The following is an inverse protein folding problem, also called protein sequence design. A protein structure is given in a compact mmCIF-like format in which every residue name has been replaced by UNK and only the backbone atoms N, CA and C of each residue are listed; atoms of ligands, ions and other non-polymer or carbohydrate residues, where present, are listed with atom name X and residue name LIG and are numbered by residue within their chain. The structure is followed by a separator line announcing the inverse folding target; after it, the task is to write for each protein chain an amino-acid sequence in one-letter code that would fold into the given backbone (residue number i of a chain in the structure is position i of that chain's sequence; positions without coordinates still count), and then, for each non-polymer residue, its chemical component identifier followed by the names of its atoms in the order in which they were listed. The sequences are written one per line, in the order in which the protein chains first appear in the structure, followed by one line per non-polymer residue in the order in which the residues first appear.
data_IF_363075808492
#
_entry.id   IF_363075808492
#
_cell.length_a   1.000
_cell.length_b   1.000
_cell.length_c   1.000
_cell.angle_alpha   90.00
_cell.angle_beta   90.00
_cell.angle_gamma   90.00
#
_symmetry.space_group_name_H-M   'P 1'
#
loop_
_entity.id
_entity.type
_entity.pdbx_description
1 polymer ?
#
# COMPACT_ATOMS: atom_id res chain seq x y z
N UNK A 1 -4.64 -12.80 19.31
CA UNK A 1 -5.90 -12.30 19.24
C UNK A 1 -6.22 -11.34 20.36
N UNK A 2 -6.15 -11.59 21.92
CA UNK A 2 -6.37 -10.76 22.77
C UNK A 2 -6.15 -9.28 22.63
N UNK A 3 -4.01 -9.08 22.44
CA UNK A 3 -3.51 -7.65 22.04
C UNK A 3 -4.27 -7.25 21.43
N UNK A 4 -4.84 -7.25 20.07
CA UNK A 4 -4.76 -7.00 19.07
C UNK A 4 -6.28 -6.27 18.54
N UNK A 5 -7.06 -6.66 19.49
CA UNK A 5 -8.73 -6.28 19.81
C UNK A 5 -8.33 -5.45 20.83
N UNK A 6 -7.47 -5.45 21.70
CA UNK A 6 -7.29 -4.21 23.10
C UNK A 6 -6.77 -3.13 22.48
N UNK A 7 -5.67 -3.30 21.30
CA UNK A 7 -5.03 -2.21 20.51
C UNK A 7 -6.47 -1.56 19.37
N UNK A 8 -7.00 -2.33 18.70
CA UNK A 8 -7.64 -1.58 18.07
C UNK A 8 -9.29 -0.67 19.05
N UNK A 9 -9.43 -1.43 19.84
CA UNK A 9 -10.46 -0.28 20.71
C UNK A 9 -9.25 0.89 21.68
N UNK A 10 -8.33 0.80 22.07
CA UNK A 10 -7.51 2.30 22.00
C UNK A 10 -7.18 2.96 21.11
N UNK A 11 -7.26 2.22 19.87
CA UNK A 11 -7.19 3.34 18.19
C UNK A 11 -8.59 3.75 18.22
N UNK A 12 -9.66 3.40 18.24
CA UNK A 12 -11.47 3.78 18.19
C UNK A 12 -11.25 5.11 19.20
N UNK A 13 -10.77 4.85 20.43
CA UNK A 13 -10.76 6.35 21.60
C UNK A 13 -9.87 7.10 21.23
N UNK A 14 -8.77 6.89 20.46
CA UNK A 14 -7.89 8.13 20.31
C UNK A 14 -8.43 8.65 18.72
N UNK A 15 -9.20 7.74 18.27
CA UNK A 15 -9.91 8.66 16.70
C UNK A 15 -10.85 9.60 17.33
N UNK A 16 -11.95 9.15 18.20
CA UNK A 16 -12.20 9.61 19.01
C UNK A 16 -12.51 11.18 19.37
N UNK A 17 -11.29 11.14 20.39
CA UNK A 17 -10.58 12.36 21.16
C UNK A 17 -10.34 13.30 20.22
N UNK A 18 -9.78 12.88 18.91
CA UNK A 18 -8.72 13.46 18.04
C UNK A 18 -10.16 14.36 16.66
N UNK A 19 -10.92 13.30 16.58
CA UNK A 19 -12.65 13.94 16.35
C UNK A 19 -12.31 15.03 16.37
N UNK A 20 -12.24 15.55 17.68
CA UNK A 20 -12.83 16.85 18.56
C UNK A 20 -11.77 17.96 17.97
N UNK A 21 -10.81 17.42 17.96
CA UNK A 21 -9.48 19.10 17.55
C UNK A 21 -9.41 19.03 16.07
N UNK A 22 -9.77 17.85 15.14
CA UNK A 22 -9.75 17.97 13.94
C UNK A 22 -10.85 18.69 13.32
N UNK A 23 -12.32 18.67 13.93
CA UNK A 23 -13.52 19.22 13.39
C UNK A 23 -13.46 20.47 13.73
N UNK A 24 -12.64 21.13 14.63
CA UNK A 24 -12.33 22.80 14.95
C UNK A 24 -11.40 23.27 13.78
N UNK A 25 -10.69 22.50 13.33
CA UNK A 25 -9.54 22.95 12.45
C UNK A 25 -10.32 23.15 11.16
N UNK A 26 -11.06 22.23 10.54
CA UNK A 26 -11.44 22.17 9.20
C UNK A 26 -12.88 22.71 8.89
N UNK A 27 -12.95 24.25 8.78
CA UNK A 27 -13.72 25.07 8.58
C UNK A 27 -13.92 24.74 6.58
N UNK A 28 -14.94 24.69 6.42
CA UNK A 28 -14.99 24.73 4.41
C UNK A 28 -15.03 25.95 4.60
N UNK A 29 -13.68 26.10 3.75
CA UNK A 29 -13.24 27.49 2.50
C UNK A 29 -14.17 27.25 1.49
N UNK A 30 -14.38 28.70 1.05
CA UNK A 30 -14.95 28.94 -0.48
C UNK A 30 -13.94 29.08 -1.70
N UNK A 31 -13.35 28.51 -1.52
CA UNK A 31 -12.15 28.41 -2.14
C UNK A 31 -12.38 27.58 -4.10
N UNK A 32 -12.21 28.55 -4.77
CA UNK A 32 -12.86 27.72 -6.73
C UNK A 32 -12.14 26.84 -6.97
N UNK A 33 -12.12 25.44 -6.38
CA UNK A 33 -11.47 24.30 -6.86
C UNK A 33 -12.73 23.73 -7.32
N UNK A 34 -12.62 23.37 -8.83
CA UNK A 34 -13.41 22.28 -9.10
C UNK A 34 -13.74 20.88 -8.37
N UNK A 35 -12.46 20.62 -7.57
CA UNK A 35 -12.52 19.45 -6.95
C UNK A 35 -13.02 19.73 -5.27
N UNK A 36 -14.23 19.07 -5.46
CA UNK A 36 -15.07 19.11 -4.07
C UNK A 36 -15.65 17.56 -3.21
N UNK A 37 -15.98 17.51 -2.03
CA UNK A 37 -16.37 16.14 -1.96
C UNK A 37 -17.65 15.83 -2.03
N UNK A 38 -18.02 16.55 -2.93
CA UNK A 38 -19.66 16.04 -3.83
C UNK A 38 -18.84 15.20 -5.44
N UNK A 39 -18.26 15.91 -5.23
CA UNK A 39 -17.64 15.42 -7.16
C UNK A 39 -16.45 14.45 -6.88
N UNK A 40 -16.08 13.77 -5.59
CA UNK A 40 -14.85 12.89 -5.03
C UNK A 40 -15.42 11.63 -6.63
N UNK A 41 -14.16 11.04 -7.32
CA UNK A 41 -14.69 10.26 -8.45
C UNK A 41 -14.44 8.53 -7.22
N UNK A 42 -14.95 7.99 -7.59
CA UNK A 42 -15.13 6.42 -6.63
C UNK A 42 -14.31 5.98 -8.24
N UNK A 43 -13.21 5.44 -8.34
CA UNK A 43 -12.08 4.81 -9.50
C UNK A 43 -13.22 3.43 -9.52
N UNK A 44 -13.27 2.47 -10.79
CA UNK A 44 -13.49 1.55 -10.80
C UNK A 44 -12.98 0.68 -12.28
N UNK A 45 -11.82 0.61 -11.54
CA UNK A 45 -10.90 0.10 -13.18
C UNK A 45 -11.30 -1.17 -14.06
N UNK A 46 -11.41 -1.64 -15.24
CA UNK A 46 -12.08 -2.16 -15.97
C UNK A 46 -11.11 -3.08 -16.76
N UNK A 47 -10.22 -2.75 -16.87
CA UNK A 47 -8.98 -3.29 -17.44
C UNK A 47 -7.50 -2.31 -17.26
N UNK A 48 -6.41 -3.40 -17.45
CA UNK A 48 -4.93 -3.07 -17.23
C UNK A 48 -4.00 -3.72 -17.83
N UNK A 49 -3.61 -3.18 -18.92
CA UNK A 49 -3.18 -4.15 -19.78
C UNK A 49 -1.27 -3.32 -19.86
N UNK A 50 -0.70 -4.71 -19.85
CA UNK A 50 -0.69 -6.07 -20.21
C UNK A 50 -0.94 -6.79 -18.92
N UNK A 51 -0.82 -6.41 -18.17
CA UNK A 51 -1.20 -7.12 -16.58
C UNK A 51 -2.82 -8.01 -16.62
N UNK A 52 -3.54 -7.65 -17.03
CA UNK A 52 -4.48 -8.76 -16.82
C UNK A 52 -4.79 -9.68 -18.30
N UNK A 53 -3.48 -9.09 -19.64
CA UNK A 53 -4.02 -9.84 -20.55
C UNK A 53 -2.99 -11.11 -21.18
N UNK A 54 -1.61 -10.77 -20.55
CA UNK A 54 -0.17 -11.50 -20.78
C UNK A 54 -0.26 -12.52 -20.64
N UNK A 55 -0.69 -13.26 -19.32
CA UNK A 55 -1.15 -14.65 -19.10
C UNK A 55 -2.68 -15.33 -19.47
N UNK A 56 -3.32 -15.14 -20.17
CA UNK A 56 -4.98 -14.78 -19.94
C UNK A 56 -5.25 -14.18 -18.97
N UNK A 57 -6.50 -13.75 -19.52
CA UNK A 57 -7.51 -13.05 -18.47
C UNK A 57 -7.48 -13.06 -17.03
N UNK A 58 -7.18 -12.29 -16.25
CA UNK A 58 -6.90 -12.35 -14.98
C UNK A 58 -7.53 -10.13 -14.02
N UNK A 59 -7.97 -10.32 -13.44
CA UNK A 59 -8.26 -9.71 -12.47
C UNK A 59 -8.57 -10.06 -11.29
N UNK A 60 -8.03 -9.29 -10.38
CA UNK A 60 -7.88 -8.04 -10.67
C UNK A 60 -5.98 -7.84 -10.95
N UNK A 61 -5.11 -6.42 -11.00
CA UNK A 61 -4.36 -6.15 -11.06
C UNK A 61 -3.68 -5.55 -9.91
N UNK A 62 -2.56 -5.41 -9.84
CA UNK A 62 -2.04 -4.60 -8.41
C UNK A 62 -2.98 -3.13 -8.13
N UNK A 63 -2.90 -2.46 -9.19
CA UNK A 63 -3.33 -1.45 -9.17
C UNK A 63 -5.17 -1.49 -9.10
N UNK A 64 -5.80 -2.30 -9.85
CA UNK A 64 -7.01 -2.36 -9.74
C UNK A 64 -7.08 -3.13 -8.22
N UNK A 65 -6.64 -4.11 -7.53
CA UNK A 65 -6.70 -4.73 -5.93
C UNK A 65 -6.69 -3.45 -5.28
N UNK A 66 -5.92 -2.30 -5.34
CA UNK A 66 -5.74 -1.62 -4.55
C UNK A 66 -6.90 -0.47 -4.71
N UNK A 67 -6.81 -0.02 -5.96
CA UNK A 67 -7.96 1.01 -5.85
C UNK A 67 -9.65 0.49 -5.67
N UNK A 68 -9.98 -0.94 -6.19
CA UNK A 68 -11.04 -1.33 -5.43
C UNK A 68 -11.23 -0.92 -4.18
N UNK A 69 -10.01 -2.05 -3.15
CA UNK A 69 -10.29 -1.04 -1.42
C UNK A 69 -10.12 -0.08 -1.29
N UNK A 70 -10.05 0.73 -2.20
CA UNK A 70 -9.87 2.14 -1.72
C UNK A 70 -11.54 3.02 -2.08
N UNK A 71 -11.96 1.94 -2.96
CA UNK A 71 -13.57 2.79 -3.39
C UNK A 71 -14.57 2.15 -2.38
N UNK A 72 -14.04 1.14 -2.34
CA UNK A 72 -15.15 0.57 -0.78
C UNK A 72 -15.08 1.57 0.06
N UNK A 73 -14.25 2.00 0.33
CA UNK A 73 -13.52 2.65 2.13
C UNK A 73 -14.63 4.43 1.45
N UNK A 74 -14.32 4.55 0.25
CA UNK A 74 -14.70 5.46 -0.11
C UNK A 74 -16.55 5.49 -0.20
N UNK A 75 -16.84 4.43 -0.65
CA UNK A 75 -18.74 4.60 -0.56
C UNK A 75 -18.96 4.17 0.91
N UNK A 76 -18.13 3.64 1.96
CA UNK A 76 -18.95 3.49 2.88
C UNK A 76 -18.51 4.54 3.86
N UNK A 77 -17.44 5.27 3.79
CA UNK A 77 -17.46 6.40 4.60
C UNK A 77 -18.50 7.66 4.33
N UNK A 78 -18.54 7.82 2.91
CA UNK A 78 -19.41 8.27 2.31
C UNK A 78 -20.91 8.21 2.73
N UNK A 79 -21.53 7.03 3.00
CA UNK A 79 -22.66 6.84 2.71
C UNK A 79 -22.88 7.28 4.29
N UNK A 80 -21.91 6.24 4.97
CA UNK A 80 -22.35 6.63 6.80
C UNK A 80 -22.46 7.85 7.45
N UNK A 81 -21.58 8.80 6.81
CA UNK A 81 -21.41 10.00 7.01
C UNK A 81 -22.91 11.02 6.46
N UNK A 82 -23.50 10.48 5.06
CA UNK A 82 -24.60 11.13 4.67
C UNK A 82 -26.10 10.40 5.66
N UNK A 83 -25.82 9.30 6.28
CA UNK A 83 -26.92 8.18 6.86
C UNK A 83 -26.38 8.89 8.28
N UNK A 84 -25.66 9.16 8.76
CA UNK A 84 -25.68 9.06 10.45
C UNK A 84 -25.24 10.76 10.96
N UNK A 85 -24.65 11.44 10.45
CA UNK A 85 -24.36 13.00 10.55
C UNK A 85 -25.42 14.38 10.91
N UNK A 86 -27.01 13.61 9.75
CA UNK A 86 -27.73 14.53 10.01
C UNK A 86 -28.34 14.01 11.80
N UNK A 87 -28.39 13.27 12.02
CA UNK A 87 -28.81 12.86 13.21
C UNK A 87 -29.00 13.83 14.50
N UNK A 88 -27.32 14.29 14.62
CA UNK A 88 -26.84 15.10 15.29
C UNK A 88 -25.71 16.11 15.66
N UNK A 89 -25.53 17.15 15.01
CA UNK A 89 -24.48 18.06 15.05
C UNK A 89 -22.76 17.18 15.78
N UNK A 90 -22.53 16.69 16.68
CA UNK A 90 -22.00 16.39 17.34
C UNK A 90 -21.84 14.51 17.53
N UNK A 91 -22.70 14.21 17.98
CA UNK A 91 -23.35 12.24 17.89
C UNK A 91 -23.29 11.84 16.58
N UNK A 92 -23.68 12.55 15.38
CA UNK A 92 -23.52 11.99 14.13
C UNK A 92 -22.47 11.42 14.26
N UNK A 93 -21.82 12.81 14.21
CA UNK A 93 -19.97 12.37 14.07
C UNK A 93 -19.27 11.23 14.47
N UNK A 94 -19.64 11.06 16.10
CA UNK A 94 -18.96 10.19 16.91
C UNK A 94 -19.73 8.66 15.83
N UNK A 95 -20.94 8.18 15.76
CA UNK A 95 -21.50 7.52 15.28
C UNK A 95 -20.78 7.05 14.14
N UNK A 96 -20.86 8.44 13.17
CA UNK A 96 -20.28 7.88 11.76
C UNK A 96 -18.89 7.25 12.35
N UNK A 97 -18.02 7.72 12.70
CA UNK A 97 -16.85 7.57 12.97
C UNK A 97 -16.92 6.09 13.64
N UNK A 98 -17.73 5.67 14.62
CA UNK A 98 -17.84 4.36 15.07
C UNK A 98 -18.02 3.17 14.33
N UNK A 99 -19.04 3.47 13.47
CA UNK A 99 -19.40 2.59 12.69
C UNK A 99 -18.51 2.56 11.38
N UNK A 100 -17.71 3.70 10.74
CA UNK A 100 -16.28 3.10 10.11
C UNK A 100 -15.48 2.53 10.90
N UNK A 101 -15.37 2.80 12.10
CA UNK A 101 -14.43 1.43 12.61
C UNK A 101 -15.06 0.09 13.16
N UNK A 102 -16.04 0.04 13.02
CA UNK A 102 -16.88 -1.21 12.78
C UNK A 102 -16.69 -2.07 11.52
N UNK A 103 -17.14 -1.12 10.66
CA UNK A 103 -16.74 -1.48 9.38
C UNK A 103 -15.19 -2.02 9.07
N UNK A 104 -14.32 -0.94 9.19
CA UNK A 104 -13.08 -1.45 8.80
C UNK A 104 -12.30 -2.84 9.33
N UNK A 105 -12.78 -3.46 11.01
CA UNK A 105 -13.05 -4.59 11.53
C UNK A 105 -13.29 -5.68 10.81
N UNK A 106 -14.36 -5.83 10.25
CA UNK A 106 -14.74 -6.64 9.77
C UNK A 106 -14.41 -6.36 8.25
N UNK A 107 -14.41 -5.58 7.18
CA UNK A 107 -13.95 -5.75 5.89
C UNK A 107 -12.93 -6.03 5.71
N UNK A 108 -11.84 -5.69 6.52
CA UNK A 108 -10.28 -6.50 6.50
C UNK A 108 -10.35 -7.74 5.75
N UNK A 109 -11.20 -8.70 6.33
CA UNK A 109 -11.40 -10.00 6.33
C UNK A 109 -11.98 -10.43 5.20
N UNK A 110 -12.84 -9.29 4.05
CA UNK A 110 -13.68 -9.68 3.19
C UNK A 110 -12.83 -9.59 1.75
N UNK A 111 -13.06 -10.28 1.12
CA UNK A 111 -12.99 -10.09 -0.56
C UNK A 111 -12.87 -8.04 -0.65
N UNK A 112 -12.04 -7.79 -1.69
CA UNK A 112 -11.99 -6.00 -2.10
C UNK A 112 -11.39 -5.44 -0.60
N UNK A 113 -11.04 -6.19 0.71
CA UNK A 113 -10.75 -5.49 2.01
C UNK A 113 -9.30 -5.47 2.14
N UNK A 114 -8.66 -5.01 2.94
CA UNK A 114 -7.25 -4.38 3.16
C UNK A 114 -6.16 -5.95 3.42
N UNK A 115 -6.52 -6.91 3.52
CA UNK A 115 -5.76 -8.60 3.99
C UNK A 115 -6.10 -9.26 2.44
N UNK A 116 -7.55 -8.73 1.90
CA UNK A 116 -7.57 -9.09 0.42
C UNK A 116 -6.68 -8.89 -0.61
N UNK A 117 -6.50 -7.43 -0.28
CA UNK A 117 -5.57 -6.41 -1.08
C UNK A 117 -4.22 -6.83 -0.73
N UNK A 118 -3.81 -6.85 -0.03
CA UNK A 118 -2.49 -7.37 0.62
C UNK A 118 -2.16 -8.39 -0.17
N UNK A 119 -3.12 -9.64 -0.23
CA UNK A 119 -2.36 -11.04 -0.49
C UNK A 119 -2.85 -10.51 -2.07
N UNK A 120 -3.59 -9.51 -3.00
CA UNK A 120 -3.47 -9.71 -3.98
C UNK A 120 -2.46 -8.95 -4.69
N UNK A 121 -1.74 -8.19 -4.07
CA UNK A 121 -0.17 -7.65 -4.53
C UNK A 121 0.74 -8.47 -4.28
N UNK A 122 0.58 -9.89 -3.65
CA UNK A 122 1.68 -10.78 -3.74
C UNK A 122 1.85 -11.30 -5.05
N UNK A 123 -0.08 -11.63 -5.27
CA UNK A 123 0.00 -12.66 -6.59
C UNK A 123 -0.04 -11.74 -7.65
N UNK A 124 -0.07 -10.45 -7.64
CA UNK A 124 0.64 -9.72 -8.83
C UNK A 124 2.22 -9.87 -8.94
N UNK A 125 2.90 -10.06 -8.07
CA UNK A 125 4.28 -10.40 -8.63
C UNK A 125 4.51 -11.97 -9.02
N UNK A 126 4.32 -12.72 -8.47
CA UNK A 126 3.90 -14.02 -8.75
C UNK A 126 3.86 -14.13 -10.31
N UNK A 127 2.54 -13.65 -10.95
CA UNK A 127 1.44 -13.64 -12.06
C UNK A 127 2.51 -12.90 -13.20
N UNK A 128 3.40 -11.34 -12.75
CA UNK A 128 4.14 -11.21 -13.37
C UNK A 128 5.38 -12.10 -14.09
N UNK A 129 5.28 -13.03 -13.22
CA UNK A 129 6.49 -14.02 -13.62
C UNK A 129 5.51 -15.37 -14.71
N UNK A 130 4.47 -14.96 -14.41
CA UNK A 130 3.60 -16.94 -14.90
C UNK A 130 3.28 -17.96 -13.66
N UNK A 131 3.68 -17.29 -12.68
CA UNK A 131 3.60 -18.02 -11.02
C UNK A 131 1.93 -18.25 -10.76
N UNK A 132 1.24 -19.19 -10.82
CA UNK A 132 -0.04 -19.05 -10.57
C UNK A 132 0.06 -19.79 -8.86
N UNK A 133 -0.76 -18.85 -8.38
CA UNK A 133 -1.32 -18.56 -6.90
C UNK A 133 -2.67 -18.72 -6.74
N UNK A 134 -3.19 -18.51 -5.29
CA UNK A 134 -4.72 -18.55 -4.50
C UNK A 134 -4.55 -17.61 -3.74
N UNK A 135 -5.74 -16.27 -3.75
CA UNK A 135 -6.10 -15.91 -2.35
C UNK A 135 -6.77 -16.15 -1.46
N UNK A 136 -6.40 -16.43 -0.03
CA UNK A 136 -7.00 -17.00 0.60
C UNK A 136 -8.30 -16.30 1.53
N UNK A 137 -8.00 -14.73 1.41
CA UNK A 137 -9.16 -14.15 1.35
C UNK A 137 -10.61 -14.58 0.80
N UNK A 138 -10.65 -14.72 -0.55
CA UNK A 138 -11.68 -15.68 -1.19
C UNK A 138 -12.07 -16.48 -0.54
N UNK A 139 -11.98 -17.23 0.59
CA UNK A 139 -12.28 -18.21 1.23
C UNK A 139 -13.38 -17.59 2.39
N UNK A 140 -13.52 -16.24 2.61
CA UNK A 140 -14.51 -15.64 3.54
C UNK A 140 -14.03 -16.10 5.12
N UNK A 141 -12.35 -16.33 5.31
CA UNK A 141 -11.82 -16.47 6.68
C UNK A 141 -12.07 -15.32 8.01
N UNK A 142 -13.14 -14.81 8.25
CA UNK A 142 -13.51 -14.35 9.40
C UNK A 142 -12.85 -14.50 10.50
N UNK A 143 -12.12 -13.42 10.75
CA UNK A 143 -10.97 -13.34 12.57
C UNK A 143 -10.31 -14.56 12.35
N UNK A 144 -9.17 -15.03 11.09
CA UNK A 144 -8.57 -15.57 11.24
C UNK A 144 -7.19 -15.00 11.47
N UNK A 145 -6.43 -15.78 12.06
CA UNK A 145 -5.21 -15.17 12.86
C UNK A 145 -4.08 -14.42 11.23
N UNK A 146 -4.33 -15.29 10.11
CA UNK A 146 -3.83 -14.91 8.64
C UNK A 146 -4.76 -15.64 7.68
N UNK A 147 -4.44 -15.01 6.44
CA UNK A 147 -4.85 -14.84 5.06
C UNK A 147 -3.43 -15.57 4.38
N UNK A 148 -3.28 -16.13 3.57
CA UNK A 148 -2.07 -16.76 3.27
C UNK A 148 -2.53 -16.89 1.56
N UNK A 149 -1.47 -16.46 0.89
CA UNK A 149 -1.16 -16.53 -1.13
C UNK A 149 -0.75 -18.71 -1.03
N UNK A 150 -1.37 -19.13 -1.35
CA UNK A 150 -1.69 -20.32 -1.11
C UNK A 150 -1.16 -20.91 -2.82
N UNK A 151 -1.36 -22.03 -3.46
CA UNK A 151 -1.37 -23.04 -4.00
C UNK A 151 0.08 -22.72 -5.22
N UNK A 152 0.67 -22.54 -4.94
CA UNK A 152 2.32 -22.51 -5.35
C UNK A 152 3.26 -23.87 -5.14
N UNK A 153 3.61 -23.91 -6.29
CA UNK A 153 4.79 -25.25 -6.66
C UNK A 153 5.94 -24.43 -5.81
N UNK A 154 6.81 -25.45 -5.14
CA UNK A 154 8.32 -25.14 -4.91
C UNK A 154 9.14 -24.90 -6.02
N UNK A 155 9.16 -25.79 -6.85
CA UNK A 155 9.65 -25.82 -8.34
C UNK A 155 9.29 -23.92 -8.88
N UNK A 156 8.56 -23.44 -8.65
CA UNK A 156 8.24 -22.40 -9.09
C UNK A 156 9.02 -21.14 -8.34
N UNK A 157 9.22 -21.64 -7.12
CA UNK A 157 9.50 -20.87 -6.12
C UNK A 157 11.07 -20.77 -6.17
N UNK A 158 11.99 -22.27 -6.46
CA UNK A 158 13.09 -22.21 -6.45
C UNK A 158 13.66 -21.27 -7.68
N UNK A 159 13.24 -21.81 -9.25
CA UNK A 159 13.24 -20.67 -9.60
C UNK A 159 12.65 -19.49 -10.40
N UNK A 160 11.79 -18.83 -9.09
CA UNK A 160 11.51 -17.51 -9.36
C UNK A 160 13.10 -16.72 -8.47
N UNK A 161 13.81 -17.52 -7.63
CA UNK A 161 14.50 -17.06 -6.71
C UNK A 161 15.97 -16.98 -7.54
N UNK A 162 15.88 -17.95 -8.40
CA UNK A 162 17.20 -17.93 -9.35
C UNK A 162 17.54 -17.08 -10.02
N UNK A 163 16.30 -17.03 -10.74
CA UNK A 163 15.85 -16.15 -12.26
C UNK A 163 15.26 -14.69 -11.95
N UNK A 164 14.97 -14.16 -10.65
CA UNK A 164 14.23 -13.05 -10.39
C UNK A 164 14.65 -12.80 -8.94
N UNK A 165 15.94 -12.54 -8.54
CA UNK A 165 16.08 -12.39 -7.32
C UNK A 165 15.04 -11.03 -6.65
N UNK A 166 15.47 -10.26 -6.90
CA UNK A 166 14.92 -8.83 -6.61
C UNK A 166 13.60 -9.08 -6.88
N UNK A 167 12.60 -9.59 -7.45
CA UNK A 167 11.54 -9.82 -7.50
C UNK A 167 11.07 -10.37 -6.41
N UNK A 168 11.75 -11.86 -6.14
CA UNK A 168 11.73 -12.65 -4.97
C UNK A 168 11.34 -11.84 -3.49
N UNK A 169 12.89 -10.91 -3.37
CA UNK A 169 12.50 -10.28 -1.76
C UNK A 169 11.78 -9.16 -2.28
N UNK A 170 11.31 -8.50 -3.50
CA UNK A 170 10.27 -7.56 -3.27
C UNK A 170 8.86 -8.12 -3.04
N UNK A 171 8.51 -9.42 -3.49
CA UNK A 171 7.43 -10.37 -3.20
C UNK A 171 7.30 -10.32 -1.31
N UNK A 172 8.01 -10.48 -1.24
CA UNK A 172 8.16 -10.99 0.40
C UNK A 172 7.28 -9.31 1.20
N UNK A 173 7.96 -8.12 0.55
CA UNK A 173 6.85 -7.19 1.26
C UNK A 173 6.08 -6.05 0.45
N UNK A 174 5.66 -7.05 -0.77
CA UNK A 174 4.75 -6.18 -1.51
C UNK A 174 3.47 -5.92 -1.08
N UNK A 175 2.55 -6.96 -0.35
CA UNK A 175 1.68 -6.60 0.33
C UNK A 175 1.45 -5.61 1.27
N UNK A 176 2.71 -5.28 2.03
CA UNK A 176 3.35 -4.08 2.98
C UNK A 176 3.31 -2.49 1.87
N UNK A 177 4.01 -2.94 0.76
CA UNK A 177 3.74 -1.69 -0.03
C UNK A 177 2.63 -1.76 -0.45
N UNK A 178 1.65 -2.27 -1.01
CA UNK A 178 0.36 -1.84 -1.61
C UNK A 178 -0.37 -1.20 -0.34
N UNK A 179 -0.07 -1.92 0.51
CA UNK A 179 -1.22 -1.18 2.08
C UNK A 179 -1.01 0.40 2.18
N UNK A 180 0.80 0.58 2.20
CA UNK A 180 1.11 2.38 2.10
C UNK A 180 0.25 2.54 1.10
N UNK A 181 0.47 2.10 -0.53
CA UNK A 181 -0.19 2.57 -1.64
C UNK A 181 -1.64 3.15 -1.26
N UNK A 182 -2.35 2.26 -1.01
CA UNK A 182 -3.86 2.56 -0.75
C UNK A 182 -4.07 3.73 0.47
N UNK A 183 -2.88 3.52 1.47
CA UNK A 183 -3.07 4.93 2.56
C UNK A 183 -2.52 5.96 1.96
N UNK A 184 -2.43 6.10 0.89
CA UNK A 184 -0.84 7.42 0.08
C UNK A 184 -2.30 8.08 -0.76
N UNK A 185 -3.27 6.93 -1.46
CA UNK A 185 -4.81 7.50 -2.11
C UNK A 185 -5.36 8.17 -1.63
N UNK A 186 -5.88 7.13 -0.39
CA UNK A 186 -6.72 7.86 0.72
C UNK A 186 -6.69 9.67 1.36
N UNK A 187 -5.18 9.44 1.26
CA UNK A 187 -4.76 10.64 1.72
C UNK A 187 -5.16 11.88 0.80
N UNK A 188 -4.60 11.83 -0.62
CA UNK A 188 -4.54 12.54 -1.63
C UNK A 188 -5.66 12.54 -2.19
N UNK A 189 -6.59 11.92 -1.76
CA UNK A 189 -8.12 12.07 -1.80
C UNK A 189 -9.03 13.00 -0.93
N UNK A 190 -8.57 12.93 0.43
CA UNK A 190 -8.95 13.56 1.54
C UNK A 190 -8.44 15.06 1.35
N UNK A 191 -7.32 15.25 0.71
CA UNK A 191 -6.49 16.56 0.65
C UNK A 191 -7.14 17.35 -0.71
N UNK A 192 -7.19 16.49 -1.62
CA UNK A 192 -7.14 17.28 -3.09
C UNK A 192 -9.04 17.74 -2.84
N UNK A 193 -9.89 16.85 -2.51
CA UNK A 193 -11.18 17.24 -2.35
C UNK A 193 -11.76 17.84 -1.19
N UNK A 194 -11.02 18.21 -0.27
CA UNK A 194 -11.02 18.59 1.04
C UNK A 194 -12.40 17.75 1.87
N UNK A 195 -11.97 16.59 1.95
CA UNK A 195 -13.27 15.53 2.42
C UNK A 195 -12.90 15.90 3.95
N UNK A 196 -13.86 16.10 4.90
CA UNK A 196 -13.21 16.19 6.11
C UNK A 196 -12.79 14.83 6.85
N UNK A 197 -11.98 15.14 7.76
CA UNK A 197 -10.94 14.46 7.83
C UNK A 197 -11.25 13.28 8.87
N UNK A 198 -11.88 13.17 9.63
CA UNK A 198 -12.59 12.61 10.45
C UNK A 198 -13.39 10.92 10.39
N UNK A 199 -13.78 11.58 8.97
CA UNK A 199 -13.88 10.64 8.25
C UNK A 199 -13.38 9.29 7.21
N UNK A 200 -11.73 9.50 7.38
CA UNK A 200 -10.99 8.99 6.27
C UNK A 200 -9.35 8.66 7.75
N UNK A 201 -10.09 8.90 8.90
CA UNK A 201 -8.63 8.65 10.04
C UNK A 201 -8.57 7.90 10.58
N UNK A 202 -9.74 6.90 10.64
CA UNK A 202 -10.23 5.60 11.01
C UNK A 202 -9.60 4.87 10.13
N UNK A 203 -9.67 4.60 8.95
CA UNK A 203 -8.98 3.83 7.54
C UNK A 203 -7.27 4.18 7.57
N UNK A 204 -7.00 5.70 7.91
CA UNK A 204 -5.78 6.05 7.61
C UNK A 204 -4.97 5.48 8.87
N UNK A 205 -4.71 5.90 10.09
CA UNK A 205 -4.70 5.27 11.34
C UNK A 205 -4.70 3.61 11.62
N UNK A 206 -5.96 3.30 11.15
CA UNK A 206 -5.87 2.03 11.82
C UNK A 206 -4.93 0.90 10.35
N UNK A 207 -5.04 1.17 9.51
CA UNK A 207 -3.99 0.92 8.36
C UNK A 207 -2.51 0.91 8.41
N UNK A 208 -2.17 2.47 9.13
CA UNK A 208 -0.53 2.73 9.36
C UNK A 208 -0.24 2.16 10.26
N UNK A 209 -1.16 1.54 11.67
CA UNK A 209 -0.71 1.27 12.20
C UNK A 209 -0.57 -0.54 12.42
N UNK A 210 -1.61 -1.25 11.65
CA UNK A 210 -1.26 -2.83 10.93
C UNK A 210 -0.09 -2.63 10.44
N UNK A 211 0.13 -1.59 8.94
CA UNK A 211 1.55 -1.99 8.58
C UNK A 211 2.41 -1.41 9.59
N UNK A 212 2.74 -0.78 10.64
CA UNK A 212 3.61 -0.90 11.45
C UNK A 212 3.91 -2.23 12.27
N UNK A 213 2.68 -2.62 12.73
CA UNK A 213 2.83 -4.37 13.34
C UNK A 213 2.88 -5.09 12.92
N UNK A 214 2.44 -5.10 11.23
CA UNK A 214 3.49 -6.39 10.61
C UNK A 214 4.77 -6.44 10.81
N UNK A 215 5.80 -5.30 10.23
CA UNK A 215 7.26 -5.56 10.67
C UNK A 215 7.38 -5.86 12.00
N UNK A 216 7.14 -4.72 12.92
CA UNK A 216 7.21 -5.64 14.44
C UNK A 216 7.11 -7.02 14.88
N UNK A 217 6.25 -7.65 14.00
CA UNK A 217 5.74 -8.84 14.30
C UNK A 217 6.94 -10.13 15.03
N UNK A 218 7.96 -9.91 14.02
CA UNK A 218 9.39 -10.72 14.90
C UNK A 218 9.45 -10.19 16.11
N UNK A 219 8.91 -9.32 17.10
CA UNK A 219 9.44 -8.96 17.81
C UNK A 219 8.38 -9.70 18.96
N UNK A 220 7.81 -10.52 18.71
CA UNK A 220 6.49 -11.08 19.99
C UNK A 220 7.45 -12.02 20.46
N UNK A 221 7.38 -12.58 21.50
CA UNK A 221 7.74 -13.60 22.60
C UNK A 221 8.22 -14.83 21.77
N UNK A 222 6.51 -15.56 21.09
CA UNK A 222 5.81 -16.95 20.29
C UNK A 222 6.30 -16.95 18.96
N UNK A 223 6.97 -15.73 18.46
CA UNK A 223 6.99 -15.71 16.79
C UNK A 223 7.49 -16.79 16.42
N UNK A 224 8.69 -17.77 17.03
CA UNK A 224 8.94 -18.50 16.26
C UNK A 224 8.02 -19.97 16.44
N UNK A 225 7.85 -20.29 17.51
CA UNK A 225 6.79 -21.07 18.19
C UNK A 225 5.26 -21.14 16.90
N UNK A 226 4.89 -19.86 16.74
CA UNK A 226 3.60 -19.59 16.03
C UNK A 226 3.72 -19.72 14.24
N UNK A 227 5.34 -19.97 14.15
CA UNK A 227 6.10 -20.62 12.74
C UNK A 227 5.77 -22.09 13.00
N UNK A 228 6.71 -22.71 14.14
CA UNK A 228 6.38 -24.19 14.45
C UNK A 228 5.01 -24.50 14.23
N UNK A 229 3.87 -23.96 14.97
CA UNK A 229 2.66 -24.09 14.67
C UNK A 229 2.38 -24.82 13.64
N UNK A 230 2.62 -23.51 12.68
CA UNK A 230 2.06 -23.50 11.01
C UNK A 230 2.36 -24.53 10.61
N UNK A 231 3.84 -24.95 10.28
CA UNK A 231 4.42 -26.03 9.70
C UNK A 231 3.94 -27.42 10.20
N UNK A 232 3.51 -27.87 10.95
CA UNK A 232 2.43 -28.56 11.80
C UNK A 232 1.48 -28.75 10.89
N UNK A 233 0.53 -27.74 10.53
CA UNK A 233 -0.38 -27.85 9.67
C UNK A 233 -0.31 -27.88 8.04
N UNK A 234 1.12 -27.48 7.53
CA UNK A 234 0.91 -27.03 6.15
C UNK A 234 1.58 -27.57 5.66
N UNK A 235 1.33 -28.83 5.95
CA UNK A 235 2.69 -30.14 5.48
C UNK A 235 2.89 -30.55 4.04
N UNK A 236 2.26 -29.45 3.28
CA UNK A 236 2.19 -29.78 1.73
C UNK A 236 2.39 -28.49 0.99
N UNK A 237 2.98 -28.26 -0.11
CA UNK A 237 3.43 -26.74 -1.04
C UNK A 237 1.91 -26.42 -1.16
N UNK A 238 0.88 -26.85 -1.88
CA UNK A 238 -0.30 -26.57 -2.01
C UNK A 238 -1.01 -25.85 -0.99
N UNK A 239 -0.47 -26.07 0.41
CA UNK A 239 -1.51 -25.84 1.17
C UNK A 239 -0.64 -24.27 2.30
N UNK A 240 0.45 -24.51 1.94
CA UNK A 240 1.46 -23.51 2.27
C UNK A 240 1.29 -21.88 1.61
N UNK A 241 1.51 -21.04 2.79
CA UNK A 241 1.79 -19.85 2.55
C UNK A 241 2.83 -19.57 1.63
N UNK A 242 3.08 -18.86 0.51
CA UNK A 242 4.11 -18.52 -0.12
C UNK A 242 5.52 -18.38 0.55
N UNK A 243 4.96 -16.80 1.74
CA UNK A 243 6.37 -16.54 2.45
C UNK A 243 6.31 -16.85 4.19
N UNK A 244 4.91 -17.24 4.39
CA UNK A 244 4.70 -17.62 5.64
C UNK A 244 4.44 -16.60 6.79
N UNK A 245 5.56 -15.62 7.10
CA UNK A 245 5.71 -14.56 7.66
C UNK A 245 6.82 -13.86 7.11
N UNK A 246 6.56 -12.31 7.03
CA UNK A 246 6.64 -11.55 5.55
C UNK A 246 8.14 -10.78 5.88
N UNK A 247 8.59 -10.50 7.23
CA UNK A 247 9.61 -9.29 7.20
C UNK A 247 11.05 -10.12 7.27
N UNK A 248 10.82 -11.30 8.04
CA UNK A 248 11.87 -12.19 8.32
C UNK A 248 12.35 -13.29 7.00
N UNK A 249 11.53 -13.59 6.37
CA UNK A 249 12.09 -13.91 5.12
C UNK A 249 12.42 -12.85 4.34
N UNK A 250 11.89 -11.69 4.05
CA UNK A 250 12.48 -10.36 3.56
C UNK A 250 13.61 -10.26 3.61
N UNK A 251 13.95 -10.31 5.23
CA UNK A 251 15.65 -9.86 5.28
C UNK A 251 16.85 -11.04 5.27
N UNK A 252 16.08 -12.08 5.01
CA UNK A 252 16.78 -13.41 4.71
C UNK A 252 17.13 -13.46 3.44
N UNK A 253 15.76 -13.12 2.37
CA UNK A 253 16.44 -12.89 1.26
C UNK A 253 17.36 -12.16 0.35
N UNK A 254 17.25 -10.99 1.59
CA UNK A 254 17.83 -9.75 0.82
C UNK A 254 19.24 -9.88 1.30
N UNK A 255 19.66 -10.10 2.40
CA UNK A 255 21.36 -11.15 2.56
C UNK A 255 21.58 -11.64 1.93
N UNK A 256 20.85 -12.62 1.12
CA UNK A 256 21.43 -14.10 0.65
C UNK A 256 20.41 -14.41 -0.90
N UNK A 257 20.33 -13.41 -1.59
CA UNK A 257 19.87 -13.15 -2.77
C UNK A 257 20.12 -14.24 -3.75
N UNK A 258 21.54 -15.04 -3.70
CA UNK A 258 22.11 -15.82 -4.74
C UNK A 258 22.00 -17.42 -3.67
N UNK A 259 21.55 -17.59 -2.65
CA UNK A 259 21.56 -18.65 -1.77
C UNK A 259 20.47 -19.65 -2.37
N UNK A 260 20.47 -20.86 -3.24
CA UNK A 260 19.48 -21.75 -4.15
C UNK A 260 18.14 -21.94 -2.79
N UNK A 261 16.81 -21.99 -2.90
CA UNK A 261 15.77 -21.28 -2.16
C UNK A 261 15.48 -22.65 -1.29
N UNK A 262 16.11 -23.42 -1.71
CA UNK A 262 16.01 -24.96 -1.25
C UNK A 262 17.11 -25.37 0.15
N UNK A 263 17.99 -24.12 0.01
CA UNK A 263 19.08 -24.14 1.03
C UNK A 263 18.17 -23.65 2.19
N UNK A 264 17.61 -22.85 2.35
CA UNK A 264 17.09 -21.47 3.48
C UNK A 264 16.79 -22.21 4.63
N UNK A 265 16.82 -21.41 5.69
CA UNK A 265 16.80 -21.75 6.92
C UNK A 265 17.69 -22.79 7.67
N UNK A 266 18.01 -22.70 8.80
CA UNK A 266 18.97 -24.16 9.42
C UNK A 266 18.57 -25.41 9.55
N UNK A 267 17.34 -25.66 9.13
CA UNK A 267 17.14 -27.07 8.95
C UNK A 267 17.43 -27.68 7.01
N UNK A 268 18.67 -26.85 6.51
CA UNK A 268 18.85 -26.71 5.02
C UNK A 268 17.77 -26.56 4.22
N UNK A 269 16.96 -26.49 4.47
CA UNK A 269 15.51 -26.32 3.92
C UNK A 269 14.54 -27.12 3.38
N UNK A 270 14.32 -28.24 4.34
CA UNK A 270 13.36 -29.33 3.94
C UNK A 270 12.49 -28.80 5.18
N UNK A 271 11.17 -28.94 4.87
CA UNK A 271 10.19 -28.59 5.26
C UNK A 271 10.09 -29.80 6.59
N UNK A 272 10.20 -29.25 8.22
CA UNK A 272 10.40 -29.76 8.86
C UNK A 272 9.42 -30.44 9.49
N UNK A 273 8.36 -31.08 9.21
CA UNK A 273 6.72 -31.90 9.00
C UNK A 273 6.73 -32.60 7.91
N UNK A 274 6.86 -32.12 6.99
CA UNK A 274 6.20 -32.49 5.76
C UNK A 274 7.23 -32.46 4.83
N UNK A 275 6.19 -32.27 3.25
CA UNK A 275 7.07 -32.25 2.06
C UNK A 275 7.39 -30.95 1.39
N UNK A 276 8.54 -30.81 0.94
CA UNK A 276 9.04 -29.80 -0.01
C UNK A 276 9.46 -28.74 0.73
N UNK A 277 10.25 -27.56 0.27
CA UNK A 277 10.72 -26.48 0.68
C UNK A 277 10.64 -26.18 2.27
N UNK A 278 11.00 -25.81 3.07
CA UNK A 278 10.63 -24.20 4.10
C UNK A 278 10.65 -23.19 3.80
N UNK A 279 9.03 -22.64 3.83
CA UNK A 279 8.53 -21.70 3.37
C UNK A 279 9.29 -20.42 4.12
N UNK A 280 8.92 -21.08 5.72
CA UNK A 280 9.45 -20.20 6.97
C UNK A 280 10.48 -19.62 7.43
N UNK A 281 10.93 -18.30 7.68
CA UNK A 281 12.02 -17.96 8.07
C UNK A 281 11.52 -17.60 9.91
N UNK A 282 12.52 -18.42 10.75
CA UNK A 282 12.29 -17.18 11.76
C UNK A 282 13.19 -16.83 12.37
N UNK A 283 13.15 -16.47 13.43
CA UNK A 283 14.42 -14.89 14.32
C UNK A 283 15.73 -16.00 14.41
N UNK A 284 15.51 -17.08 14.75
CA UNK A 284 16.52 -18.23 14.57
C UNK A 284 17.28 -18.88 13.48
N UNK A 285 16.88 -18.34 12.42
CA UNK A 285 17.27 -18.16 10.81
C UNK A 285 18.04 -17.07 10.51
N UNK A 286 18.03 -16.15 11.18
CA UNK A 286 18.62 -14.84 10.71
C UNK A 286 20.08 -14.79 11.83
N UNK A 287 20.85 -14.39 10.75
CA UNK A 287 22.35 -13.81 11.51
C UNK A 287 21.85 -12.73 12.57
N UNK A 288 22.64 -12.71 13.37
CA UNK A 288 22.91 -11.58 14.31
C UNK A 288 22.50 -9.91 13.49
N UNK A 289 23.38 -9.92 12.52
CA UNK A 289 23.51 -8.46 11.70
C UNK A 289 21.89 -8.39 10.90
N UNK A 290 21.41 -10.00 10.21
CA UNK A 290 20.00 -9.65 9.53
C UNK A 290 19.21 -9.07 10.52
N UNK A 291 19.18 -10.00 11.50
CA UNK A 291 18.50 -9.63 12.38
C UNK A 291 18.50 -7.90 13.18
N UNK A 292 19.45 -7.38 13.55
CA UNK A 292 19.85 -6.05 13.75
C UNK A 292 19.32 -4.98 12.64
N UNK A 293 19.81 -5.14 11.72
CA UNK A 293 19.51 -4.63 10.05
C UNK A 293 17.40 -4.75 10.09
N UNK A 294 16.88 -5.42 10.46
CA UNK A 294 15.34 -5.79 10.64
C UNK A 294 14.84 -5.17 12.10
N UNK A 295 15.56 -5.05 12.73
CA UNK A 295 15.28 -3.95 14.01
C UNK A 295 15.58 -2.96 13.75
N UNK A 296 16.03 -2.30 13.07
CA UNK A 296 16.66 -1.19 12.40
C UNK A 296 15.38 -0.46 11.77
N UNK A 297 15.01 -1.38 10.65
CA UNK A 297 13.97 -1.17 9.91
C UNK A 297 12.17 -0.84 10.47
N UNK A 298 12.37 -1.79 11.31
CA UNK A 298 11.34 -1.94 12.61
C UNK A 298 11.38 -0.53 13.66
N UNK A 299 12.07 -0.06 13.38
CA UNK A 299 11.95 1.37 14.00
C UNK A 299 11.94 2.30 13.01
N UNK A 300 12.14 2.77 11.91
CA UNK A 300 12.36 3.36 10.91
C UNK A 300 10.48 3.03 10.40
N UNK A 301 9.59 2.09 10.66
CA UNK A 301 8.53 1.52 10.00
C UNK A 301 7.28 2.86 11.04
N UNK A 302 7.97 3.06 12.10
CA UNK A 302 7.20 4.25 12.93
C UNK A 302 7.19 5.88 12.03
N UNK A 303 8.06 5.85 11.19
CA UNK A 303 7.92 6.89 10.24
C UNK A 303 6.02 7.16 9.47
N UNK A 304 5.81 6.07 9.66
CA UNK A 304 4.82 6.09 8.71
C UNK A 304 3.78 7.36 9.66
N UNK A 305 3.51 7.73 10.83
CA UNK A 305 3.15 7.96 11.49
C UNK A 305 2.84 9.62 11.23
N UNK A 306 4.29 9.99 10.80
CA UNK A 306 4.28 11.08 10.66
C UNK A 306 3.97 11.74 9.19
N UNK A 307 2.48 11.86 9.36
CA UNK A 307 1.68 12.32 8.54
C UNK A 307 0.34 13.22 8.94
N UNK A 308 -0.02 14.25 9.30
CA UNK A 308 -1.29 15.30 9.67
C UNK A 308 -2.33 14.40 9.46
N UNK A 309 -2.75 13.64 8.33
CA UNK A 309 -3.70 13.15 8.03
C UNK A 309 -4.36 11.84 8.82
N UNK A 310 -3.21 10.87 9.60
CA UNK A 310 -3.24 10.19 10.84
C UNK A 310 -4.13 10.65 11.49
N UNK A 311 -4.18 12.14 11.65
CA UNK A 311 -4.68 12.80 12.74
C UNK A 311 -5.83 13.45 12.58
N UNK A 312 -6.48 13.33 12.12
CA UNK A 312 -7.77 14.01 10.84
C UNK A 312 -7.11 15.23 10.78
N UNK A 313 -6.12 15.47 10.47
CA UNK A 313 -5.61 17.30 9.65
C UNK A 313 -5.46 16.76 8.24
N UNK A 314 -6.69 16.69 7.31
CA UNK A 314 -6.77 16.46 5.39
C UNK A 314 -5.51 17.67 4.78
N UNK A 315 -5.84 18.65 5.80
CA UNK A 315 -5.40 20.33 4.75
C UNK A 315 -5.30 20.91 5.46
N UNK A 316 -4.01 21.98 5.62
CA UNK A 316 -3.62 23.11 6.09
C UNK A 316 -3.74 24.42 4.96
N UNK A 317 -4.00 25.33 5.55
CA UNK A 317 -4.41 26.59 4.32
C UNK A 317 -3.08 27.61 4.79
N UNK A 318 -2.50 28.32 3.55
CA UNK A 318 -1.78 29.16 4.09
C UNK A 318 -1.80 30.43 3.13
N UNK A 319 -1.16 31.68 3.09
CA UNK A 319 -1.01 32.21 1.88
C UNK A 319 0.39 32.27 1.53
N UNK A 320 0.16 32.44 0.33
CA UNK A 320 1.51 32.34 -0.74
C UNK A 320 2.71 33.37 -0.42
N UNK A 321 3.81 33.39 -0.43
CA UNK A 321 4.41 34.42 -0.09
C UNK A 321 4.48 35.00 -1.32
N UNK A 322 4.81 34.67 -2.70
CA UNK A 322 4.95 34.72 -3.50
C UNK A 322 3.85 36.01 -4.73
N UNK A 323 2.74 35.50 -3.89
CA UNK A 323 1.40 36.27 -4.86
C UNK A 323 0.14 36.04 -3.92
N UNK A 324 0.23 36.23 -3.21
CA UNK A 324 -0.73 37.08 -1.68
C UNK A 324 -2.18 35.93 -2.15
N UNK A 325 -2.11 34.71 -2.26
CA UNK A 325 -3.28 34.28 -3.16
C UNK A 325 -3.49 32.87 -1.89
N UNK A 326 -4.54 32.34 -1.68
CA UNK A 326 -4.70 31.09 -0.56
C UNK A 326 -3.94 30.51 -1.11
N UNK A 327 -3.75 28.66 -0.17
CA UNK A 327 -3.15 27.51 -0.79
C UNK A 327 -3.25 26.90 0.02
N UNK A 328 -3.74 25.58 -0.19
CA UNK A 328 -3.44 24.69 0.68
C UNK A 328 -2.18 23.14 0.64
N UNK A 329 -1.74 22.96 1.90
CA UNK A 329 -0.68 22.12 1.74
C UNK A 329 -0.91 21.29 2.97
N UNK A 330 -0.28 19.92 2.61
CA UNK A 330 -0.10 19.11 3.93
C UNK A 330 1.28 18.12 3.45
N UNK A 331 1.93 17.17 4.70
CA UNK A 331 2.81 16.88 4.21
C UNK A 331 3.01 15.23 4.84
N UNK A 332 3.47 14.24 4.25
CA UNK A 332 3.67 12.91 4.94
C UNK A 332 5.25 12.53 5.00
N UNK A 333 5.74 11.21 5.68
CA UNK A 333 6.85 10.15 5.56
C UNK A 333 5.81 8.71 5.18
N UNK A 334 6.90 8.41 4.51
CA UNK A 334 6.36 7.13 4.18
C UNK A 334 7.77 6.50 4.54
N UNK A 335 8.14 4.94 4.93
CA UNK A 335 9.06 4.06 4.96
C UNK A 335 8.28 3.07 4.91
N UNK A 336 9.06 2.45 3.89
CA UNK A 336 8.57 0.94 2.88
C UNK A 336 9.87 0.30 2.30
N UNK A 337 9.79 -1.46 2.52
CA UNK A 337 10.92 -2.01 2.60
C UNK A 337 10.49 -2.42 1.07
N UNK A 338 12.05 -2.84 0.32
CA UNK A 338 12.05 -2.89 -1.16
C UNK A 338 12.87 -3.76 -1.13
N UNK A 339 13.43 -4.48 -2.24
CA UNK A 339 14.09 -5.77 -2.75
C UNK A 339 15.57 -5.20 -2.83
N UNK A 340 15.71 -3.75 -2.65
CA UNK A 340 17.28 -3.35 -2.05
C UNK A 340 17.62 -2.62 -1.08
N UNK A 341 16.61 -2.94 0.20
CA UNK A 341 16.70 -2.68 0.40
C UNK A 341 15.22 -1.39 1.60
N UNK A 342 15.74 -0.15 1.80
CA UNK A 342 14.47 0.75 2.01
C UNK A 342 14.12 1.98 0.95
N UNK A 343 13.27 2.42 1.42
CA UNK A 343 12.75 3.95 0.55
C UNK A 343 12.16 4.57 2.22
N UNK A 344 12.72 5.91 2.13
CA UNK A 344 11.99 7.06 2.81
C UNK A 344 11.53 8.08 1.98
N UNK A 345 9.67 7.89 1.40
CA UNK A 345 9.43 9.29 0.61
C UNK A 345 8.77 10.45 2.06
N UNK A 346 9.42 11.56 0.93
CA UNK A 346 8.93 12.78 1.60
C UNK A 346 8.07 13.41 1.04
N UNK A 347 6.48 13.36 1.17
CA UNK A 347 5.51 13.66 0.26
C UNK A 347 4.97 15.35 0.30
N UNK A 348 4.62 15.63 -0.59
CA UNK A 348 4.36 17.29 0.04
C UNK A 348 2.93 16.88 -0.95
N UNK A 349 1.85 17.00 -0.23
CA UNK A 349 0.52 17.65 -1.21
C UNK A 349 0.51 19.29 -1.12
N UNK A 350 -0.06 19.66 -2.70
CA UNK A 350 -0.28 21.02 -2.51
C UNK A 350 -1.80 21.33 -3.59
N UNK A 351 -2.04 22.59 -3.42
CA UNK A 351 -3.54 23.19 -3.61
C UNK A 351 -3.52 24.25 -3.88
N UNK A 352 -3.65 25.39 -5.28
CA UNK A 352 -3.68 26.12 -5.63
C UNK A 352 -4.30 26.59 -6.59
N UNK A 353 -5.79 26.96 -6.77
CA UNK A 353 -6.54 27.32 -7.94
C UNK A 353 -6.66 25.86 -8.86
N UNK A 354 -6.63 25.98 -9.90
CA UNK A 354 -6.86 24.87 -10.60
C UNK A 354 -5.40 23.53 -10.49
N UNK A 355 -4.56 24.48 -9.69
CA UNK A 355 -3.24 23.28 -9.91
C UNK A 355 -3.35 21.98 -8.46
N UNK A 356 -3.38 20.80 -8.64
CA UNK A 356 -3.04 20.11 -7.51
C UNK A 356 -1.83 19.38 -8.09
N UNK A 357 -1.05 19.79 -6.80
CA UNK A 357 0.63 19.02 -6.76
C UNK A 357 0.40 18.11 -6.01
N UNK A 358 1.15 17.03 -6.48
CA UNK A 358 1.80 16.16 -5.72
C UNK A 358 3.35 16.08 -5.79
N UNK A 359 3.91 15.73 -4.57
CA UNK A 359 5.79 15.71 -4.65
C UNK A 359 6.40 15.07 -3.80
N UNK A 360 7.03 14.55 -4.39
CA UNK A 360 7.40 13.02 -3.40
C UNK A 360 9.59 13.07 -3.92
N UNK A 361 10.19 12.92 -2.52
CA UNK A 361 10.95 13.24 -2.80
C UNK A 361 11.72 11.63 -1.60
N UNK A 362 12.43 10.20 -2.83
CA UNK A 362 12.82 9.44 -2.56
C UNK A 362 14.01 9.55 -2.06
N UNK A 363 14.17 9.05 -0.47
CA UNK A 363 15.47 8.55 -0.25
C UNK A 363 15.64 6.89 -0.07
N UNK A 364 16.23 6.86 -1.19
CA UNK A 364 16.58 5.01 -1.21
C UNK A 364 17.89 4.90 -0.51
N UNK A 365 17.68 3.88 0.46
CA UNK A 365 18.90 3.29 0.47
C UNK A 365 19.04 1.57 0.56
N UNK A 366 20.25 1.42 -0.11
CA UNK A 366 20.86 -0.06 0.19
C UNK A 366 21.86 -0.23 1.72
N UNK A 367 22.17 -1.55 1.61
CA UNK A 367 22.98 -1.67 2.80
C UNK A 367 23.92 -0.60 3.44
N UNK A 368 24.55 0.14 2.32
CA UNK A 368 25.59 0.84 2.63
C UNK A 368 25.51 2.34 1.25
N UNK A 369 25.03 2.34 0.68
CA UNK A 369 24.85 3.31 -0.01
C UNK A 369 23.26 4.41 -0.52
N UNK A 370 23.25 5.68 -0.40
CA UNK A 370 22.28 6.34 -0.43
C UNK A 370 21.95 6.91 -1.80
N UNK A 371 20.64 7.07 -2.56
CA UNK A 371 20.28 6.84 -3.75
C UNK A 371 19.21 7.94 -4.05
N UNK A 372 19.01 9.26 -4.71
CA UNK A 372 18.26 10.00 -4.96
C UNK A 372 16.62 9.37 -5.21
N UNK A 373 15.46 9.76 -5.85
CA UNK A 373 14.48 10.23 -6.73
C UNK A 373 13.85 11.19 -6.28
N UNK A 374 12.93 11.49 -7.36
CA UNK A 374 12.11 12.81 -7.21
C UNK A 374 10.82 11.88 -8.37
N UNK A 375 9.35 12.50 -7.80
CA UNK A 375 8.53 12.38 -8.32
C UNK A 375 7.56 13.48 -8.31
N UNK A 376 6.60 13.90 -9.42
CA UNK A 376 5.97 15.17 -9.43
C UNK A 376 4.93 14.92 -10.35
N UNK A 377 3.77 15.02 -9.73
CA UNK A 377 2.16 14.64 -10.15
C UNK A 377 1.27 16.16 -10.31
N UNK A 378 0.70 16.43 -11.42
CA UNK A 378 -0.01 17.40 -11.51
C UNK A 378 -1.57 16.11 -11.52
N UNK A 379 -2.38 16.31 -10.76
CA UNK A 379 -3.29 15.68 -10.37
C UNK A 379 -5.02 16.41 -10.70
N UNK A 380 -5.07 16.44 -11.31
CA UNK A 380 -6.78 16.24 -12.24
C UNK A 380 -7.01 17.17 -12.54
N UNK A 381 -6.02 18.11 -12.83
CA UNK A 381 -5.95 19.47 -13.84
C UNK A 381 -7.08 19.81 -14.67
N UNK A 382 -8.42 20.69 -14.16
CA UNK A 382 -9.42 20.80 -14.75
C UNK A 382 -9.10 21.74 -16.42
N UNK A 383 -9.45 21.03 -17.45
CA UNK A 383 -9.24 22.16 -18.93
C UNK A 383 -11.06 21.17 -19.61
N UNK A 384 -11.48 22.55 -19.25
CA UNK A 384 -12.93 22.60 -20.15
C UNK A 384 -13.62 21.70 -19.48
N UNK A 385 -13.95 20.61 -20.23
CA UNK A 385 -15.01 19.21 -19.70
C UNK A 385 -14.08 18.09 -20.20
N UNK A 386 -12.76 18.41 -19.10
CA UNK A 386 -11.62 16.84 -19.16
C UNK A 386 -10.83 17.34 -18.05
N UNK A 387 -10.89 16.41 -17.68
CA UNK A 387 -9.59 16.40 -16.65
C UNK A 387 -8.26 15.42 -16.69
N UNK A 388 -7.03 16.28 -16.75
CA UNK A 388 -5.74 15.90 -16.90
C UNK A 388 -4.95 15.42 -15.65
N UNK A 389 -4.04 14.22 -15.87
CA UNK A 389 -3.22 13.59 -14.86
C UNK A 389 -2.32 13.80 -15.72
N UNK A 390 -0.55 14.25 -14.81
CA UNK A 390 0.49 14.01 -15.31
C UNK A 390 1.32 13.77 -14.16
N UNK A 391 2.25 12.81 -14.52
CA UNK A 391 3.14 12.33 -13.50
C UNK A 391 4.73 11.94 -14.38
N UNK A 392 5.64 12.77 -13.59
CA UNK A 392 6.83 12.72 -14.12
C UNK A 392 7.91 12.33 -12.71
N UNK A 393 8.79 10.85 -12.67
CA UNK A 393 9.45 10.38 -11.71
C UNK A 393 11.05 10.25 -12.44
N UNK A 394 12.03 10.80 -11.47
CA UNK A 394 13.07 9.80 -11.73
C UNK A 394 14.28 9.94 -11.18
N UNK A 395 15.02 8.56 -10.90
CA UNK A 395 15.80 7.72 -9.70
C UNK A 395 16.79 7.80 -10.18
N UNK A 396 18.00 7.75 -8.51
CA UNK A 396 18.88 6.82 -8.79
C UNK A 396 18.83 5.47 -7.90
N UNK A 397 18.97 4.37 -8.43
CA UNK A 397 18.79 2.61 -7.31
C UNK A 397 19.69 2.15 -7.48
N UNK A 398 19.87 1.33 -6.66
CA UNK A 398 20.77 0.42 -6.38
C UNK A 398 20.82 -0.51 -8.20
N UNK A 399 21.87 -0.84 -8.51
CA UNK A 399 22.26 -1.97 -9.64
C UNK A 399 21.48 -2.80 -9.47
N UNK A 400 20.58 -3.62 -10.17
CA UNK A 400 20.40 -4.79 -10.20
C UNK A 400 19.12 -4.66 -9.18
N UNK A 401 18.26 -3.69 -8.44
CA UNK A 401 17.64 -3.64 -7.12
C UNK A 401 18.32 -4.49 -6.19
N UNK A 402 19.71 -5.06 -5.93
CA UNK A 402 20.64 -5.54 -4.80
C UNK A 402 21.02 -4.95 -4.06
N UNK A 403 20.71 -5.35 -2.72
CA UNK A 403 21.04 -4.76 -1.60
C UNK A 403 22.17 -4.30 -1.25
N UNK A 404 23.53 -5.43 -2.01
CA UNK A 404 25.19 -5.22 -1.71
C UNK A 404 25.12 -4.11 -2.68
N UNK A 405 24.36 -4.24 -3.87
CA UNK A 405 25.15 -3.56 -5.15
C UNK A 405 25.98 -2.01 -4.82
N UNK A 406 27.70 -1.56 -5.86
CA UNK A 406 27.91 -0.44 -5.49
C UNK A 406 27.73 0.27 -6.56
N UNK A 407 26.96 -0.45 -7.44
CA UNK A 407 26.56 0.56 -8.65
C UNK A 407 25.44 1.23 -8.27
N UNK A 408 25.30 2.17 -9.27
CA UNK A 408 23.53 2.43 -9.87
C UNK A 408 23.05 2.32 -11.05
N UNK A 409 21.74 2.20 -11.04
CA UNK A 409 21.28 2.39 -12.30
C UNK A 409 20.11 3.81 -11.94
N UNK A 410 20.00 4.73 -13.51
CA UNK A 410 19.46 5.53 -13.38
C UNK A 410 18.41 5.30 -14.10
N UNK A 411 17.14 5.58 -13.87
CA UNK A 411 15.61 5.64 -14.14
C UNK A 411 14.89 6.28 -13.85
N UNK A 412 13.34 6.17 -14.81
CA UNK A 412 12.35 6.92 -14.64
C UNK A 412 10.96 6.48 -15.26
N UNK A 413 9.89 7.39 -14.54
CA UNK A 413 8.46 6.91 -15.78
C UNK A 413 8.15 7.96 -15.65
N UNK A 414 6.59 8.14 -16.57
CA UNK A 414 6.03 9.00 -16.99
C UNK A 414 4.88 8.56 -16.98
N UNK A 415 3.86 9.36 -16.40
CA UNK A 415 2.36 8.90 -16.63
C UNK A 415 1.53 10.01 -17.44
N UNK A 416 0.40 9.75 -17.92
CA UNK A 416 -0.58 10.33 -18.55
C UNK A 416 -1.75 9.85 -18.09
N UNK A 417 -2.44 10.78 -17.65
CA UNK A 417 -4.18 10.68 -17.59
C UNK A 417 -4.95 11.69 -18.50
N UNK A 418 -6.27 11.20 -18.74
CA UNK A 418 -7.82 11.74 -19.16
C UNK A 418 -8.98 11.14 -18.32
N UNK A 419 -9.56 11.89 -17.65
CA UNK A 419 -10.41 11.57 -17.66
C UNK A 419 -11.78 12.41 -18.20
N UNK A 420 -13.15 11.69 -18.91
CA UNK A 420 -14.00 13.23 -18.85
C UNK A 420 -15.61 12.72 -18.70
N UNK A 421 -16.62 13.42 -18.36
CA UNK A 421 -18.06 13.02 -18.14
C UNK A 421 -18.41 12.22 -19.10
N UNK A 422 -19.63 11.37 -18.95
CA UNK A 422 -20.15 10.90 -19.75
C UNK A 422 -21.65 11.06 -19.54
N UNK A 423 -21.79 11.50 -18.25
CA UNK A 423 -22.56 12.27 -17.92
C UNK A 423 -22.81 12.69 -16.41
N UNK A 424 -23.84 13.42 -15.28
CA UNK A 424 -23.65 13.94 -14.26
C UNK A 424 -23.13 12.94 -13.08
N UNK A 425 -23.09 11.66 -13.16
CA UNK A 425 -22.85 10.60 -12.68
C UNK A 425 -22.02 9.90 -12.66
N UNK A 426 -21.66 9.77 -14.23
CA UNK A 426 -20.03 8.64 -14.33
C UNK A 426 -19.48 9.49 -15.35
N UNK A 427 -18.17 9.47 -15.29
CA UNK A 427 -16.45 9.60 -15.94
C UNK A 427 -16.16 8.53 -16.56
N UNK A 428 -15.55 8.58 -18.18
CA UNK A 428 -14.71 7.41 -18.01
C UNK A 428 -12.86 8.31 -17.97
N UNK A 429 -12.32 7.04 -17.39
CA UNK A 429 -10.64 7.64 -17.69
C UNK A 429 -9.81 6.06 -18.66
N UNK A 430 -8.98 7.00 -18.48
CA UNK A 430 -7.72 6.53 -19.35
C UNK A 430 -6.49 6.85 -19.03
N UNK A 431 -5.79 5.97 -18.23
CA UNK A 431 -4.68 6.34 -17.68
C UNK A 431 -3.18 5.11 -18.20
N UNK A 432 -2.01 5.81 -18.44
CA UNK A 432 -1.04 4.92 -19.20
C UNK A 432 0.35 5.56 -17.95
N UNK A 433 1.14 4.40 -17.88
CA UNK A 433 2.49 5.07 -17.79
C UNK A 433 3.37 4.16 -18.36
N UNK A 434 4.59 4.52 -18.42
CA UNK A 434 5.61 3.84 -19.49
C UNK A 434 7.27 4.32 -18.26
N UNK A 435 7.76 3.10 -17.63
CA UNK A 435 8.85 2.85 -16.75
C UNK A 435 10.13 2.43 -17.15
N UNK A 436 10.88 2.83 -17.37
CA UNK A 436 12.48 2.04 -17.17
C UNK A 436 12.38 1.17 -16.01
N UNK A 437 13.70 0.35 -16.01
CA UNK A 437 13.75 -0.44 -14.30
C UNK A 437 13.91 0.42 -13.82
N UNK A 438 14.09 0.03 -12.74
CA UNK A 438 13.72 0.42 -11.24
C UNK A 438 12.41 0.05 -10.55
N UNK A 439 12.41 -0.09 -9.75
CA UNK A 439 11.45 0.32 -8.49
C UNK A 439 10.57 1.33 -8.32
N UNK A 440 9.06 1.42 -8.82
CA UNK A 440 8.33 2.64 -8.51
C UNK A 440 7.21 1.76 -7.32
N UNK A 441 6.67 2.62 -7.11
CA UNK A 441 5.40 2.78 -6.07
C UNK A 441 4.56 2.16 -6.39
N UNK A 442 3.43 1.25 -6.75
CA UNK A 442 2.08 0.80 -7.03
C UNK A 442 2.72 0.16 -8.52
N UNK A 443 3.72 0.21 -9.22
CA UNK A 443 4.22 -0.43 -10.37
C UNK A 443 4.85 -1.82 -9.80
N UNK A 444 3.79 -2.99 -10.75
CA UNK A 444 4.53 -4.71 -10.28
C UNK A 444 5.87 -4.86 -10.52
N UNK A 445 6.46 -4.25 -12.02
CA UNK A 445 7.10 -4.87 -12.52
C UNK A 445 8.65 -3.92 -11.69
N UNK A 446 9.83 -4.62 -11.75
CA UNK A 446 11.02 -4.05 -11.28
C UNK A 446 12.12 -3.63 -13.20
N UNK A 447 11.12 -4.36 -14.07
CA UNK A 447 11.74 -4.08 -15.84
C UNK A 447 10.96 -2.91 -16.14
N UNK A 448 11.57 -2.45 -17.16
CA UNK A 448 10.83 -1.62 -18.23
C UNK A 448 9.32 -2.39 -18.56
N UNK A 449 8.46 -1.09 -18.80
CA UNK A 449 6.66 -1.62 -18.73
C UNK A 449 6.22 -0.53 -19.30
N UNK A 450 5.34 -0.93 -20.27
CA UNK A 450 4.44 0.38 -20.41
C UNK A 450 3.08 -0.16 -19.96
N UNK A 451 1.87 0.32 -19.53
CA UNK A 451 0.73 0.01 -18.77
C UNK A 451 -0.60 1.26 -19.30
N UNK A 452 -1.34 0.38 -19.61
CA UNK A 452 -3.26 1.18 -19.72
C UNK A 452 -3.98 0.85 -18.98
N UNK A 453 -4.28 1.67 -18.31
CA UNK A 453 -5.81 1.36 -17.49
C UNK A 453 -7.13 1.91 -18.13
N UNK A 454 -7.78 1.32 -18.35
CA UNK A 454 -9.22 2.18 -18.44
C UNK A 454 -10.32 1.60 -17.35
N UNK A 455 -11.25 2.48 -16.99
CA UNK A 455 -11.95 2.52 -16.38
C UNK A 455 -13.10 3.56 -16.38
N UNK A 456 -13.89 3.41 -15.44
CA UNK A 456 -15.38 4.55 -15.38
C UNK A 456 -14.98 5.07 -13.35
N UNK A 457 -15.53 6.44 -13.62
CA UNK A 457 -15.67 6.78 -12.08
C UNK A 457 -17.30 6.95 -12.17
N UNK A 458 -17.58 6.53 -10.78
CA UNK A 458 -18.79 6.92 -10.31
C UNK A 458 -18.86 8.72 -9.20
N UNK A 459 -19.23 9.09 -9.52
CA UNK A 459 -19.77 10.34 -8.76
C UNK A 459 -20.26 10.53 -7.70
N UNK A 460 -20.28 10.04 -6.74
CA UNK A 460 -20.72 9.53 -5.31
C UNK A 460 -21.43 10.67 -4.38
#
# INVERSE_FOLDING_TARGET
MKNFYTRIFQIGFVALFICRLSVRAQVPDSFPTPLTPENRPINLYLADYPLNFDDGYYWPSLNQSIQNTVAVHQVVNTSLGKALEPIHPFWGKVLTTGSILAFNVVYTYLPGGTAWQHQEAHRAVLRLRGISSYNQANDFRFFKKRIATKNVKDQDLINFKRDYPADFIRNRGIGHEAQLEMIEQLKKDAFYYGTPGYRDIVPNLLNTIVTIQYVNEFRQKNYDTDIDERNKVELTPDVRDISGVEFTPWVYDLFRPDEPYQNRGTNGGAHPYGSGVDRYIGKEDLTGEELDYLKKQSRLVWLNLVSPHNFGFARFRAMSPFNSQPFHYNFSLVHNLVSFGRVIDYNIYLQQNKWNLFFTYHDYKNRERHFPGINLEVYRFPMKKIFLTGAMGLWMQPKDQLFRSEGSTAGGILKLGIAAPLSKRFEWFLEGDRKTNGWSSGNVSLEPITQVQFGLNLIY
#
